data_IF_186849598154
#
_entry.id   IF_186849598154
#
_cell.length_a   1.000
_cell.length_b   1.000
_cell.length_c   1.000
_cell.angle_alpha   90.00
_cell.angle_beta   90.00
_cell.angle_gamma   90.00
#
_symmetry.space_group_name_H-M   'P 1'
#
loop_
_entity.id
_entity.type
_entity.pdbx_description
1 polymer ?
#
# COMPACT_ATOMS: atom_id res chain seq x y z
N UNK A 1 24.55 -10.69 -13.80
CA UNK A 1 23.50 -10.78 -14.11
C UNK A 1 23.00 -9.54 -13.79
N UNK A 2 22.73 -8.72 -14.53
CA UNK A 2 22.14 -7.42 -14.39
C UNK A 2 20.78 -7.15 -13.77
N UNK A 3 20.64 -6.23 -12.69
CA UNK A 3 19.78 -6.34 -11.84
C UNK A 3 18.68 -5.16 -12.98
N UNK A 4 17.66 -5.59 -13.06
CA UNK A 4 16.46 -4.57 -13.79
C UNK A 4 15.67 -4.14 -12.82
N UNK A 5 15.46 -2.58 -12.70
CA UNK A 5 14.57 -2.21 -11.51
C UNK A 5 13.47 -1.40 -12.19
N UNK A 6 13.04 -1.64 -13.69
CA UNK A 6 11.89 -1.13 -14.25
C UNK A 6 10.60 -1.17 -13.43
N UNK A 7 10.85 -2.48 -12.67
CA UNK A 7 9.38 -2.66 -12.26
C UNK A 7 9.17 -1.49 -10.49
N UNK A 8 10.01 -0.72 -10.49
CA UNK A 8 9.75 0.23 -9.84
C UNK A 8 9.85 1.81 -9.93
N UNK A 9 8.90 2.19 -10.62
CA UNK A 9 9.01 3.51 -11.24
C UNK A 9 8.73 4.34 -10.64
N UNK A 10 9.64 5.70 -10.60
CA UNK A 10 9.54 6.91 -9.97
C UNK A 10 8.40 7.68 -10.33
N UNK A 11 7.80 8.68 -10.02
CA UNK A 11 6.64 9.38 -11.00
C UNK A 11 6.46 10.56 -11.02
N UNK A 12 6.90 11.39 -11.62
CA UNK A 12 6.88 12.57 -12.08
C UNK A 12 5.68 13.79 -11.32
N UNK A 13 5.76 13.65 -9.70
CA UNK A 13 4.75 14.00 -8.63
C UNK A 13 5.76 13.54 -7.81
N UNK A 14 5.15 15.05 -6.49
CA UNK A 14 5.82 14.61 -5.55
C UNK A 14 4.80 15.80 -4.40
N UNK A 15 5.18 14.87 -2.91
CA UNK A 15 4.20 15.41 -2.08
C UNK A 15 4.99 16.36 -0.88
N UNK A 16 4.68 17.12 0.09
CA UNK A 16 5.18 17.16 1.21
C UNK A 16 5.70 16.58 2.17
N UNK A 17 6.34 16.14 2.68
CA UNK A 17 7.01 14.81 3.14
C UNK A 17 6.56 15.37 5.09
N UNK A 18 6.90 16.55 5.56
CA UNK A 18 5.76 17.07 6.46
C UNK A 18 4.97 17.09 6.69
N UNK A 19 3.90 18.09 5.85
CA UNK A 19 2.47 17.34 5.86
C UNK A 19 1.96 15.97 5.79
N UNK A 20 2.55 15.05 5.46
CA UNK A 20 2.07 13.84 5.14
C UNK A 20 2.46 13.08 6.20
N UNK A 21 3.15 13.61 7.35
CA UNK A 21 4.13 12.51 8.26
C UNK A 21 2.68 13.53 9.55
N UNK A 22 2.03 15.04 9.22
CA UNK A 22 1.11 15.55 10.17
C UNK A 22 -0.20 14.79 9.93
N UNK A 23 -0.03 14.49 8.71
CA UNK A 23 -1.56 14.18 8.38
C UNK A 23 -1.87 12.48 9.13
N UNK A 24 -0.89 11.82 8.67
CA UNK A 24 -0.58 10.36 9.55
C UNK A 24 -0.57 10.57 10.76
N UNK A 25 -0.27 11.45 11.59
CA UNK A 25 -0.40 11.89 13.11
C UNK A 25 -1.75 12.36 13.56
N UNK A 26 -2.27 13.21 12.87
CA UNK A 26 -3.74 13.29 12.61
C UNK A 26 -4.88 12.57 12.70
N UNK A 27 -4.57 11.89 11.23
CA UNK A 27 -5.49 10.31 11.48
C UNK A 27 -5.31 9.46 12.67
N UNK A 28 -4.14 9.06 13.24
CA UNK A 28 -4.23 7.95 14.51
C UNK A 28 -4.78 8.96 15.63
N UNK A 29 -5.27 9.80 15.37
CA UNK A 29 -6.18 10.24 16.56
C UNK A 29 -7.56 10.08 17.17
N UNK A 30 -7.87 9.69 15.44
CA UNK A 30 -8.76 9.52 15.45
C UNK A 30 -9.49 7.81 14.73
N UNK A 31 -8.05 7.31 14.58
CA UNK A 31 -8.79 5.69 14.09
C UNK A 31 -7.16 5.03 14.24
N UNK A 32 -7.38 4.02 15.34
CA UNK A 32 -5.92 3.27 15.46
C UNK A 32 -5.70 1.91 14.20
N UNK A 33 -4.80 1.50 13.86
CA UNK A 33 -4.46 0.34 12.61
C UNK A 33 -5.27 -0.89 13.24
N UNK A 34 -5.79 -1.29 12.71
CA UNK A 34 -6.76 -2.42 12.30
C UNK A 34 -5.84 -3.16 11.69
N UNK A 35 -5.36 -4.68 12.19
CA UNK A 35 -4.83 -5.75 11.23
C UNK A 35 -6.02 -6.22 10.72
N UNK A 36 -5.77 -7.38 9.65
CA UNK A 36 -6.45 -8.73 9.43
C UNK A 36 -6.17 -9.57 10.22
N UNK A 37 -7.55 -10.27 10.98
CA UNK A 37 -7.11 -11.87 11.89
C UNK A 37 -6.12 -12.29 11.44
N UNK A 38 -5.35 -12.66 12.12
CA UNK A 38 -4.03 -14.05 11.69
C UNK A 38 -2.93 -13.72 11.08
N UNK A 39 -3.25 -11.81 10.82
CA UNK A 39 -1.50 -11.33 9.90
C UNK A 39 -0.91 -10.32 11.33
N UNK A 40 0.17 -11.12 12.08
CA UNK A 40 0.41 -9.87 12.81
C UNK A 40 1.55 -8.95 12.76
N UNK A 41 2.18 -8.03 12.96
CA UNK A 41 2.91 -7.00 12.82
C UNK A 41 2.77 -5.93 11.56
N UNK A 42 0.94 -6.47 11.15
CA UNK A 42 0.25 -5.34 9.49
C UNK A 42 -0.42 -4.73 10.46
N UNK A 43 -0.94 -3.68 9.75
CA UNK A 43 -1.92 -2.63 10.16
C UNK A 43 -2.40 -2.26 8.65
N UNK A 44 -3.70 -1.80 8.82
CA UNK A 44 -4.12 -0.97 7.84
C UNK A 44 -5.01 0.08 8.21
N UNK A 45 -5.22 1.33 7.77
CA UNK A 45 -6.13 2.73 7.76
C UNK A 45 -6.45 2.79 6.12
N UNK A 46 -7.86 2.69 6.11
CA UNK A 46 -8.68 2.67 4.68
C UNK A 46 -8.69 4.37 4.78
N UNK A 47 -8.27 5.29 3.55
CA UNK A 47 -8.50 6.22 3.08
C UNK A 47 -9.76 6.38 2.35
N UNK A 48 -10.29 5.03 1.65
CA UNK A 48 -11.76 5.21 0.27
C UNK A 48 -12.58 3.99 1.14
N UNK A 49 -13.91 4.64 0.85
CA UNK A 49 -14.54 3.74 0.86
C UNK A 49 -15.78 3.33 -0.75
N UNK A 50 -16.49 2.19 -0.43
CA UNK A 50 -17.88 2.29 -1.23
C UNK A 50 -18.51 3.11 -1.20
N UNK A 51 -19.06 4.47 -2.08
CA UNK A 51 -19.97 5.49 -1.57
C UNK A 51 -21.10 4.42 -1.03
N UNK A 52 -21.53 4.93 0.02
CA UNK A 52 -23.04 4.52 0.63
C UNK A 52 -22.88 3.03 1.46
N UNK A 53 -21.34 2.84 1.38
CA UNK A 53 -21.23 1.58 2.34
C UNK A 53 -19.67 2.12 2.96
N UNK A 54 -20.20 1.81 4.21
CA UNK A 54 -19.07 2.32 5.32
C UNK A 54 -18.60 1.11 5.90
N UNK A 55 -19.18 -0.34 5.83
CA UNK A 55 -18.32 -1.27 6.12
C UNK A 55 -17.96 -1.96 4.95
N UNK A 56 -17.95 -1.37 4.16
CA UNK A 56 -16.93 -1.80 2.50
C UNK A 56 -15.17 -1.62 3.25
N UNK A 57 -14.86 -1.34 4.63
CA UNK A 57 -13.58 -1.25 4.60
C UNK A 57 -13.24 -2.06 6.03
N UNK A 58 -13.96 -2.97 6.50
CA UNK A 58 -14.26 -3.69 7.28
C UNK A 58 -13.88 -5.28 7.39
N UNK A 59 -13.23 -5.84 7.94
CA UNK A 59 -13.07 -7.39 7.81
C UNK A 59 -12.09 -8.05 6.52
N UNK A 60 -12.68 -8.81 5.94
CA UNK A 60 -11.92 -9.95 4.62
C UNK A 60 -11.91 -8.58 2.96
N UNK A 61 -12.87 -7.52 3.20
CA UNK A 61 -13.01 -6.72 2.14
C UNK A 61 -11.63 -5.77 1.90
N UNK A 62 -11.16 -5.27 3.32
CA UNK A 62 -10.13 -4.44 3.64
C UNK A 62 -8.58 -5.61 2.65
N UNK A 63 -8.37 -6.75 2.39
CA UNK A 63 -7.40 -7.49 1.74
C UNK A 63 -7.63 -7.52 0.18
N UNK A 64 -8.75 -8.15 -0.10
CA UNK A 64 -9.00 -8.31 -1.57
C UNK A 64 -8.07 -9.76 -1.85
N UNK A 65 -8.76 -10.46 -2.93
CA UNK A 65 -7.91 -11.50 -3.62
C UNK A 65 -6.27 -11.37 -3.97
N UNK A 66 -5.82 -12.20 -3.68
CA UNK A 66 -3.86 -12.03 -3.78
C UNK A 66 -3.78 -13.87 -3.80
N UNK A 67 -2.56 -14.08 -4.59
CA UNK A 67 -1.60 -15.41 -4.74
C UNK A 67 -0.67 -15.16 -3.77
N UNK A 68 -0.57 -16.89 -3.20
CA UNK A 68 0.56 -16.64 -2.07
C UNK A 68 1.39 -18.41 -2.78
N UNK A 69 2.55 -18.11 -2.44
CA UNK A 69 3.65 -19.91 -2.50
C UNK A 69 3.74 -19.99 -1.00
N UNK A 70 3.16 -20.59 -0.11
CA UNK A 70 2.83 -20.97 1.00
C UNK A 70 3.81 -21.80 1.87
N UNK A 71 4.79 -22.85 0.62
CA UNK A 71 5.10 -24.25 1.31
C UNK A 71 6.09 -23.91 0.07
N UNK A 72 7.11 -25.52 0.39
CA UNK A 72 8.42 -25.89 -0.36
C UNK A 72 7.92 -26.27 -1.42
N UNK A 73 6.54 -26.87 -1.66
CA UNK A 73 6.36 -27.38 -3.20
C UNK A 73 6.31 -26.27 -4.11
N UNK A 74 6.21 -24.90 -3.82
CA UNK A 74 6.10 -23.78 -4.98
C UNK A 74 5.02 -23.73 -5.23
N UNK A 75 3.56 -24.44 -5.07
CA UNK A 75 2.95 -23.99 -5.74
C UNK A 75 1.79 -22.95 -5.19
N UNK A 76 1.18 -22.26 -6.56
CA UNK A 76 0.37 -20.95 -6.14
C UNK A 76 -1.06 -21.27 -5.54
N UNK A 77 -1.32 -20.14 -4.40
CA UNK A 77 -3.01 -21.11 -3.89
C UNK A 77 -2.96 -19.72 -3.69
N UNK A 78 -4.86 -19.28 -4.15
CA UNK A 78 -5.38 -18.14 -3.86
C UNK A 78 -5.93 -17.41 -2.24
N UNK A 79 -5.66 -16.64 -2.61
CA UNK A 79 -6.15 -16.17 -0.62
C UNK A 79 -7.10 -15.19 -1.34
N UNK A 80 -7.99 -14.76 0.01
CA UNK A 80 -9.16 -13.63 -0.07
C UNK A 80 -9.98 -14.02 -1.07
N UNK A 81 -11.16 -12.98 -1.25
CA UNK A 81 -11.99 -12.57 -2.17
C UNK A 81 -12.03 -11.61 -2.99
N UNK A 82 -12.30 -12.00 -4.07
CA UNK A 82 -12.13 -11.02 -5.71
C UNK A 82 -13.96 -9.59 -4.97
N UNK A 83 -12.57 -8.34 -4.66
CA UNK A 83 -13.69 -7.75 -4.79
C UNK A 83 -13.67 -6.37 -6.10
N UNK A 84 -14.71 -5.07 -6.20
CA UNK A 84 -14.23 -4.53 -7.39
C UNK A 84 -13.40 -3.50 -7.01
N UNK A 85 -11.99 -3.24 -7.23
CA UNK A 85 -11.38 -1.99 -6.54
C UNK A 85 -11.96 -1.03 -7.25
N UNK A 86 -12.51 -0.96 -8.32
CA UNK A 86 -12.75 0.37 -8.79
C UNK A 86 -14.06 1.12 -8.00
N UNK A 87 -14.70 0.29 -7.16
CA UNK A 87 -16.03 0.77 -6.46
C UNK A 87 -15.60 1.48 -5.62
N UNK A 88 -13.95 1.90 -5.39
CA UNK A 88 -13.60 2.08 -3.80
C UNK A 88 -13.66 3.60 -4.24
N UNK A 89 -14.25 4.49 -4.61
CA UNK A 89 -14.30 6.01 -4.67
C UNK A 89 -14.60 7.20 -4.20
N UNK A 90 -15.18 6.78 -2.83
CA UNK A 90 -15.24 7.59 -1.47
C UNK A 90 -14.42 7.89 -0.99
N UNK A 91 -13.53 9.37 -0.91
CA UNK A 91 -12.90 9.58 0.42
C UNK A 91 -13.58 9.52 1.27
N UNK A 92 -13.19 9.12 3.02
CA UNK A 92 -13.39 8.77 3.83
C UNK A 92 -13.70 10.34 4.61
N UNK A 93 -15.08 10.85 4.69
CA UNK A 93 -15.14 12.04 5.19
C UNK A 93 -14.33 12.15 6.48
N UNK A 94 -14.41 11.57 7.69
CA UNK A 94 -13.53 11.92 9.31
C UNK A 94 -11.98 11.92 8.55
N UNK A 95 -11.51 11.96 7.32
CA UNK A 95 -10.40 12.34 7.31
C UNK A 95 -9.88 13.09 6.33
N UNK A 96 -11.03 13.94 5.78
CA UNK A 96 -10.89 14.97 5.03
C UNK A 96 -10.06 16.48 5.44
N UNK A 97 -10.07 16.89 6.44
CA UNK A 97 -9.03 17.64 6.78
C UNK A 97 -7.99 17.69 7.34
N UNK A 98 -7.60 16.37 6.55
CA UNK A 98 -5.42 16.02 6.46
C UNK A 98 -5.34 16.12 5.24
N UNK A 99 -4.23 16.46 5.00
CA UNK A 99 -3.34 16.65 4.23
C UNK A 99 -3.61 15.31 2.77
N UNK A 100 -4.00 14.51 3.39
CA UNK A 100 -4.41 13.34 2.29
C UNK A 100 -5.53 13.22 1.73
N UNK A 101 -6.39 14.00 1.95
CA UNK A 101 -7.07 14.56 0.60
C UNK A 101 -7.07 15.33 0.09
N UNK A 102 -6.23 16.33 -0.04
CA UNK A 102 -5.32 16.84 -1.22
C UNK A 102 -4.51 15.99 -2.22
N UNK A 103 -3.69 14.96 -1.14
CA UNK A 103 -3.21 13.78 -1.96
C UNK A 103 -3.83 13.12 -2.57
N UNK A 104 -5.10 12.72 -2.30
CA UNK A 104 -6.00 11.48 -2.87
C UNK A 104 -6.49 12.18 -4.13
N UNK A 105 -7.56 12.86 -4.17
CA UNK A 105 -7.83 14.44 -5.54
C UNK A 105 -6.15 14.61 -6.01
N UNK A 106 -5.26 14.89 -6.10
CA UNK A 106 -4.53 14.93 -6.94
C UNK A 106 -3.81 13.76 -7.50
N UNK A 107 -3.80 12.39 -6.96
CA UNK A 107 -4.11 11.18 -7.53
C UNK A 107 -4.76 10.80 -8.03
N UNK A 108 -5.86 10.82 -7.79
CA UNK A 108 -7.26 10.57 -8.72
C UNK A 108 -7.36 11.06 -9.81
N UNK A 109 -6.73 12.65 -10.02
CA UNK A 109 -6.75 13.45 -11.21
C UNK A 109 -5.72 13.18 -12.13
N UNK A 110 -4.71 11.94 -12.05
CA UNK A 110 -3.72 11.55 -12.96
C UNK A 110 -3.96 9.76 -13.15
N UNK A 111 -4.59 9.18 -11.91
CA UNK A 111 -4.66 7.79 -12.04
C UNK A 111 -6.28 7.31 -12.06
N UNK A 112 -6.79 6.12 -12.98
CA UNK A 112 -7.69 5.36 -12.00
C UNK A 112 -7.35 4.52 -10.68
N UNK A 113 -7.56 5.44 -9.53
CA UNK A 113 -7.79 4.70 -8.52
C UNK A 113 -8.53 3.30 -7.90
N UNK A 114 -8.59 2.36 -7.15
CA UNK A 114 -9.38 1.31 -6.27
C UNK A 114 -8.77 2.00 -4.54
N UNK A 115 -8.92 1.12 -4.23
CA UNK A 115 -8.63 1.04 -2.55
C UNK A 115 -6.79 2.41 -2.09
N UNK A 116 -7.47 2.92 -1.90
CA UNK A 116 -6.41 3.73 -1.06
C UNK A 116 -6.35 3.56 0.53
N UNK A 117 -5.06 3.42 1.12
CA UNK A 117 -4.66 3.06 2.44
C UNK A 117 -3.28 3.44 2.85
N UNK A 118 -3.58 3.26 4.56
CA UNK A 118 -2.22 3.64 5.17
C UNK A 118 -1.79 2.49 5.53
N UNK A 119 -0.79 1.81 5.37
CA UNK A 119 -0.06 0.57 5.45
C UNK A 119 0.82 0.62 6.67
N UNK A 120 0.52 -0.17 7.78
CA UNK A 120 1.96 0.23 8.93
C UNK A 120 2.56 -1.38 9.34
N UNK A 121 4.25 -1.14 8.94
CA UNK A 121 4.61 -2.83 9.22
C UNK A 121 5.22 -2.58 10.79
N UNK A 122 5.22 -3.42 11.46
CA UNK A 122 5.93 -2.96 12.98
C UNK A 122 7.66 -3.18 12.90
N UNK A 123 8.65 -3.00 13.30
CA UNK A 123 9.87 -3.48 13.62
C UNK A 123 9.85 -4.88 13.09
N UNK A 124 11.45 -5.39 12.50
CA UNK A 124 11.43 -7.03 12.82
C UNK A 124 10.94 -7.45 11.59
N UNK A 125 9.75 -7.39 10.91
CA UNK A 125 9.00 -8.10 10.43
C UNK A 125 8.74 -8.07 8.92
N UNK A 126 8.14 -9.09 8.47
CA UNK A 126 8.04 -8.66 6.86
C UNK A 126 6.63 -9.54 6.58
N UNK A 127 5.95 -9.47 5.25
CA UNK A 127 5.27 -9.87 4.76
C UNK A 127 4.75 -11.53 3.96
N UNK A 128 3.66 -12.30 3.20
CA UNK A 128 4.03 -12.85 2.85
C UNK A 128 4.82 -12.70 1.11
N UNK A 129 5.30 -13.61 1.03
CA UNK A 129 5.62 -13.71 -0.96
C UNK A 129 4.63 -13.98 -1.20
N UNK A 130 3.86 -13.06 -1.83
CA UNK A 130 2.52 -12.95 -2.94
C UNK A 130 3.15 -12.08 -3.63
N UNK A 131 1.64 -12.25 -5.19
CA UNK A 131 1.23 -11.19 -6.00
C UNK A 131 -0.25 -10.56 -5.97
N UNK A 132 -0.30 -9.46 -6.42
CA UNK A 132 -1.42 -8.89 -6.14
C UNK A 132 -2.35 -8.62 -7.57
N UNK A 133 -3.25 -8.73 -7.96
CA UNK A 133 -4.49 -8.29 -9.32
C UNK A 133 -3.64 -7.10 -10.05
N UNK A 134 -3.31 -6.09 -9.34
CA UNK A 134 -2.95 -4.48 -9.82
C UNK A 134 -1.94 -4.20 -9.57
N UNK A 135 -0.79 -3.19 -10.30
CA UNK A 135 -0.12 -2.68 -9.62
C UNK A 135 -0.58 -1.41 -8.33
N UNK A 136 0.37 -1.47 -7.35
CA UNK A 136 0.31 -0.56 -6.04
C UNK A 136 1.25 0.66 -6.52
N UNK A 137 0.92 1.83 -6.21
CA UNK A 137 1.23 3.12 -5.67
C UNK A 137 1.41 3.22 -4.47
N UNK A 138 2.99 3.65 -4.19
CA UNK A 138 3.06 3.92 -3.04
C UNK A 138 3.92 5.16 -2.61
N UNK A 139 3.77 5.67 -1.58
CA UNK A 139 4.19 7.15 -1.10
C UNK A 139 4.86 6.94 0.60
N UNK A 140 6.32 7.25 0.79
CA UNK A 140 6.64 6.24 1.54
C UNK A 140 6.40 7.40 3.11
N UNK A 141 6.19 7.76 4.09
CA UNK A 141 5.80 8.29 5.16
C UNK A 141 6.61 8.50 6.32
N UNK A 142 6.65 7.25 6.53
CA UNK A 142 7.80 6.67 7.75
C UNK A 142 8.60 5.78 7.09
N UNK A 143 9.87 5.69 7.06
CA UNK A 143 10.80 4.38 6.65
C UNK A 143 11.98 4.55 7.22
N UNK A 144 12.64 3.33 7.27
CA UNK A 144 14.46 3.35 7.55
C UNK A 144 15.02 2.59 6.76
N UNK A 145 16.67 2.52 6.46
CA UNK A 145 17.26 1.78 5.71
C UNK A 145 17.62 0.28 5.65
N UNK A 146 16.45 -0.71 6.38
CA UNK A 146 15.81 -1.62 6.63
C UNK A 146 14.52 -2.06 5.79
N UNK A 147 13.77 -0.71 5.95
CA UNK A 147 12.73 -0.83 5.14
C UNK A 147 12.78 -1.39 3.40
N UNK A 148 12.89 -2.48 3.09
CA UNK A 148 12.67 -2.84 1.51
C UNK A 148 11.88 -3.64 1.17
N UNK A 149 11.30 -3.35 -0.27
CA UNK A 149 10.33 -3.99 -1.11
C UNK A 149 10.94 -4.56 -2.00
N UNK A 150 10.61 -5.65 -1.94
CA UNK A 150 11.55 -6.81 -2.73
C UNK A 150 10.44 -6.65 -4.07
N UNK A 151 10.70 -7.40 -5.22
CA UNK A 151 9.96 -7.66 -6.09
C UNK A 151 10.58 -8.42 -7.19
N UNK A 152 10.30 -9.86 -7.69
CA UNK A 152 11.05 -10.75 -8.19
C UNK A 152 12.55 -11.11 -7.19
N UNK A 153 13.63 -10.58 -8.09
CA UNK A 153 14.86 -10.43 -7.79
C UNK A 153 15.17 -9.41 -7.45
N UNK A 154 15.06 -8.50 -7.66
CA UNK A 154 15.35 -7.14 -7.39
C UNK A 154 14.78 -6.71 -5.70
N UNK A 155 15.70 -6.21 -4.77
CA UNK A 155 15.28 -5.46 -3.28
C UNK A 155 15.54 -3.70 -3.70
N UNK A 156 14.89 -3.10 -3.03
CA UNK A 156 14.62 -1.43 -3.04
C UNK A 156 14.38 -0.89 -2.01
N UNK A 157 15.11 0.05 -1.62
CA UNK A 157 14.29 0.89 -0.65
C UNK A 157 13.69 2.34 -1.03
N UNK A 158 12.84 2.60 -0.74
CA UNK A 158 11.63 3.73 -1.02
C UNK A 158 11.89 4.80 0.38
N UNK A 159 12.48 5.94 -0.33
CA UNK A 159 12.63 7.20 0.73
C UNK A 159 11.58 7.66 1.06
N UNK A 160 11.22 8.47 1.78
CA UNK A 160 10.26 9.12 2.99
C UNK A 160 10.69 10.81 2.41
N UNK A 161 10.73 11.14 1.14
CA UNK A 161 11.24 12.33 0.53
C UNK A 161 10.04 13.10 -0.06
N UNK A 162 8.83 12.09 -0.03
CA UNK A 162 7.33 12.43 -0.27
C UNK A 162 7.66 12.19 -2.00
N UNK A 163 8.02 11.34 -2.58
CA UNK A 163 8.33 10.75 -3.89
C UNK A 163 7.17 9.58 -3.96
N UNK A 164 6.66 9.48 -5.16
CA UNK A 164 5.58 8.67 -5.81
C UNK A 164 6.17 7.53 -6.43
N UNK A 165 6.17 6.23 -6.18
CA UNK A 165 6.39 5.23 -7.26
C UNK A 165 5.37 4.15 -7.59
N UNK A 166 5.00 3.84 -8.38
CA UNK A 166 4.52 2.85 -9.07
C UNK A 166 5.04 1.63 -9.24
N UNK A 167 4.66 0.32 -8.06
CA UNK A 167 5.64 -0.65 -8.10
C UNK A 167 4.70 -2.17 -9.15
N UNK A 168 5.26 -2.90 -9.27
CA UNK A 168 5.19 -4.03 -10.23
C UNK A 168 4.26 -5.26 -9.51
N UNK A 169 3.47 -5.25 -8.57
CA UNK A 169 2.73 -6.03 -7.54
C UNK A 169 2.07 -6.98 -8.50
N UNK A 170 1.66 -6.87 -9.83
CA UNK A 170 1.43 -8.18 -10.36
C UNK A 170 2.53 -9.25 -10.55
N UNK A 171 3.98 -9.18 -10.18
CA UNK A 171 4.93 -10.32 -9.64
C UNK A 171 4.86 -9.96 -8.43
N UNK A 172 5.42 -11.80 -8.43
CA UNK A 172 5.70 -12.08 -7.31
C UNK A 172 6.56 -11.01 -6.46
N UNK A 173 6.48 -10.26 -5.12
CA UNK A 173 6.84 -9.40 -4.37
C UNK A 173 6.69 -9.86 -2.68
N UNK A 174 7.46 -8.57 -1.95
CA UNK A 174 7.27 -8.81 -0.40
C UNK A 174 7.91 -7.18 -0.19
N UNK A 175 7.32 -7.15 0.86
CA UNK A 175 7.83 -5.24 1.60
C UNK A 175 8.23 -6.21 2.91
N UNK A 176 9.36 -5.39 3.52
CA UNK A 176 9.25 -5.96 5.15
C UNK A 176 10.55 -4.86 5.78
N UNK A 177 10.16 -4.75 6.79
CA UNK A 177 10.88 -3.97 7.88
C UNK A 177 12.10 -4.48 8.96
N UNK A 178 12.88 -4.50 8.45
CA UNK A 178 14.36 -4.83 9.37
C UNK A 178 14.50 -3.82 10.07
N UNK A 179 14.22 -2.52 10.27
CA UNK A 179 14.74 -1.48 11.15
C UNK A 179 13.65 -1.51 12.82
N UNK A 180 14.02 -0.90 13.27
CA UNK A 180 13.72 -1.25 14.68
C UNK A 180 12.51 0.62 15.05
N UNK A 181 12.18 0.86 13.85
CA UNK A 181 11.03 2.17 13.96
C UNK A 181 10.23 0.86 13.09
N UNK A 182 8.47 1.96 13.06
CA UNK A 182 7.66 1.64 12.23
C UNK A 182 7.68 2.13 10.67
N UNK A 183 7.28 0.62 9.79
CA UNK A 183 7.13 1.23 8.04
C UNK A 183 5.57 1.65 7.93
N UNK A 184 5.71 2.82 7.34
CA UNK A 184 4.32 3.79 7.36
C UNK A 184 4.45 4.14 5.68
N UNK A 185 3.37 3.71 4.83
CA UNK A 185 3.48 4.10 3.91
C UNK A 185 1.94 3.85 3.65
N UNK A 186 1.80 5.21 2.50
CA UNK A 186 0.26 5.47 2.35
C UNK A 186 0.32 4.02 0.58
N UNK A 187 -0.55 3.43 0.46
CA UNK A 187 -0.68 2.48 -0.47
C UNK A 187 -2.26 2.69 -1.33
N UNK A 188 -2.00 2.54 -2.87
CA UNK A 188 -3.03 3.02 -3.69
C UNK A 188 -3.16 1.93 -4.45
N UNK A 189 -4.62 1.31 -4.79
CA UNK A 189 -4.44 0.41 -6.36
C UNK A 189 -4.49 1.01 -7.87
N UNK A 190 -3.21 0.75 -8.52
CA UNK A 190 -3.74 1.63 -9.64
C UNK A 190 -4.35 0.70 -10.95
N UNK A 191 -5.61 1.47 -11.44
CA UNK A 191 -5.97 0.08 -12.22
C UNK A 191 -6.30 0.17 -13.33
N UNK A 192 -5.08 1.71 -14.03
CA UNK A 192 -4.80 1.71 -15.70
C UNK A 192 -3.76 2.14 -16.08
N UNK A 193 -2.21 1.69 -14.76
CA UNK A 193 -0.95 1.16 -15.10
C UNK A 193 -0.97 -0.47 -15.72
N UNK A 194 -0.17 -0.13 -16.62
CA UNK A 194 0.83 -0.94 -17.29
C UNK A 194 2.00 -1.14 -16.94
N UNK A 195 2.85 -2.13 -17.00
CA UNK A 195 4.50 -2.56 -16.73
C UNK A 195 4.32 -3.21 -18.15
N UNK A 196 5.22 -2.53 -18.99
CA UNK A 196 6.02 -2.88 -20.41
C UNK A 196 7.10 -3.76 -19.60
#
# INVERSE_FOLDING_TARGET
>A
MDLNFNDFQKQDIKFNINELQKAYKDVLKIKDFSGPEGVSNFGAISLTQIPGDPDSVKGHKARGIFWTKPDGSGKEVIRDEKIKEEAYSEFIEEYKNTYFKKVFDILSSRYKLGRVRILLKQPRSTLSWHRDPEPRLHIPIITNPGSIMVIDNVAKHLPADGSVWITNNTKYHNAFNGGEENRVHLVACVLDHKFN
#
